data_IF_541861609332
#
_entry.id   IF_541861609332
#
_cell.length_a   1.000
_cell.length_b   1.000
_cell.length_c   1.000
_cell.angle_alpha   90.00
_cell.angle_beta   90.00
_cell.angle_gamma   90.00
#
_symmetry.space_group_name_H-M   'P 1'
#
loop_
_entity.id
_entity.type
_entity.pdbx_description
1 polymer ?
#
# COMPACT_ATOMS: atom_id res chain seq x y z
N UNK A 1 0.87 -14.85 9.43
CA UNK A 1 2.26 -14.74 8.63
C UNK A 1 2.46 -15.95 8.06
N UNK A 2 3.48 -15.73 6.73
CA UNK A 2 3.84 -16.88 5.96
C UNK A 2 5.22 -16.54 5.66
N UNK A 3 6.32 -17.24 5.97
CA UNK A 3 7.66 -17.32 5.44
C UNK A 3 7.84 -18.12 4.09
N UNK A 4 8.87 -18.29 3.71
CA UNK A 4 9.14 -18.79 2.58
C UNK A 4 10.58 -18.61 2.19
N UNK A 5 11.96 -19.90 1.72
CA UNK A 5 13.21 -19.57 1.47
C UNK A 5 12.79 -19.51 -0.36
N UNK A 6 11.76 -20.25 -1.34
CA UNK A 6 11.84 -20.34 -2.26
C UNK A 6 10.54 -19.96 -3.04
N UNK A 7 9.71 -19.45 -2.46
CA UNK A 7 8.57 -18.53 -2.92
C UNK A 7 7.46 -19.95 -3.28
N UNK A 8 8.09 -20.69 -3.08
CA UNK A 8 6.69 -21.69 -3.87
C UNK A 8 6.33 -22.85 -2.09
N UNK A 9 7.30 -22.96 -1.28
CA UNK A 9 6.90 -23.86 0.11
C UNK A 9 6.50 -22.57 0.82
N UNK A 10 5.31 -22.55 1.92
CA UNK A 10 5.38 -21.68 2.69
C UNK A 10 4.99 -22.40 4.24
N UNK A 11 5.74 -21.46 5.37
CA UNK A 11 5.60 -22.02 6.79
C UNK A 11 4.50 -20.56 7.08
N UNK A 12 3.66 -21.52 8.07
CA UNK A 12 2.66 -20.19 8.82
C UNK A 12 3.46 -19.99 10.18
N UNK A 13 3.46 -18.52 9.89
CA UNK A 13 4.55 -18.32 11.42
C UNK A 13 3.60 -17.96 12.57
N UNK A 14 2.09 -17.97 12.43
CA UNK A 14 0.90 -17.67 12.92
C UNK A 14 0.80 -15.69 13.21
N UNK A 15 0.21 -15.47 14.12
CA UNK A 15 -0.01 -13.68 13.73
C UNK A 15 1.36 -13.46 14.62
N UNK A 16 1.78 -11.73 13.58
CA UNK A 16 2.15 -11.03 14.48
C UNK A 16 1.99 -9.85 15.56
N UNK A 17 0.52 -10.00 15.42
CA UNK A 17 -0.44 -9.65 16.65
C UNK A 17 -1.32 -9.90 16.56
N UNK A 18 -1.53 -10.39 18.12
CA UNK A 18 -3.00 -11.28 18.49
C UNK A 18 -4.07 -9.33 18.81
N UNK A 19 -5.46 -10.33 18.48
CA UNK A 19 -6.54 -9.77 18.18
C UNK A 19 -7.09 -9.23 20.22
N UNK A 20 -7.22 -7.80 20.17
CA UNK A 20 -7.60 -7.63 21.54
C UNK A 20 -9.07 -7.21 21.24
N UNK A 21 -9.48 -8.88 22.22
CA UNK A 21 -11.24 -9.53 21.93
C UNK A 21 -12.21 -8.92 23.23
N UNK A 22 -10.89 -8.31 24.06
CA UNK A 22 -11.59 -7.59 25.40
C UNK A 22 -11.85 -6.16 25.38
N UNK A 23 -11.20 -5.39 24.70
CA UNK A 23 -11.77 -3.84 23.72
C UNK A 23 -11.94 -3.80 22.92
N UNK A 24 -13.75 -3.24 22.92
CA UNK A 24 -14.53 -2.91 21.60
C UNK A 24 -13.75 -2.02 20.80
N UNK A 25 -13.46 -0.80 21.76
CA UNK A 25 -12.76 0.50 21.88
C UNK A 25 -11.29 0.56 20.50
N UNK A 26 -10.53 -0.92 20.95
CA UNK A 26 -9.63 -1.21 20.19
C UNK A 26 -9.03 -1.31 18.72
N UNK A 27 -8.12 -0.38 18.13
CA UNK A 27 -8.16 -0.78 16.65
C UNK A 27 -7.79 -1.85 16.36
N UNK A 28 -7.58 -2.96 16.88
CA UNK A 28 -7.28 -4.58 17.15
C UNK A 28 -7.92 -5.35 17.19
N UNK A 29 -8.92 -4.86 17.95
CA UNK A 29 -10.38 -6.23 18.56
C UNK A 29 -10.66 -6.63 17.10
N UNK A 30 -11.62 -7.64 17.16
CA UNK A 30 -11.86 -8.79 15.84
C UNK A 30 -13.32 -7.53 14.87
N UNK A 31 -13.10 -6.92 15.52
CA UNK A 31 -14.47 -6.30 14.93
C UNK A 31 -14.49 -5.09 14.03
N UNK A 32 -13.20 -4.40 14.05
CA UNK A 32 -12.25 -3.39 13.01
C UNK A 32 -11.79 -4.49 12.07
N UNK A 33 -11.62 -3.61 10.97
CA UNK A 33 -11.23 -3.72 9.49
C UNK A 33 -10.14 -2.96 9.64
N UNK A 34 -8.53 -3.97 9.49
CA UNK A 34 -7.46 -3.65 9.67
C UNK A 34 -6.82 -4.47 8.22
N UNK A 35 -6.35 -3.16 7.17
CA UNK A 35 -5.86 -3.50 5.93
C UNK A 35 -4.47 -3.24 5.85
N UNK A 36 -3.78 -3.61 4.43
CA UNK A 36 -2.62 -3.29 4.29
C UNK A 36 -1.26 -3.11 5.42
N UNK A 37 -1.05 -3.98 5.80
CA UNK A 37 0.18 -4.29 6.94
C UNK A 37 1.34 -3.97 6.01
N UNK A 38 2.38 -3.07 7.21
CA UNK A 38 3.92 -2.87 6.02
C UNK A 38 4.37 -2.98 7.54
N UNK A 39 5.64 -3.46 7.05
CA UNK A 39 6.90 -3.39 8.26
C UNK A 39 8.31 -3.04 7.12
N UNK A 40 8.68 -1.57 8.13
CA UNK A 40 10.04 -1.23 7.72
C UNK A 40 11.59 -1.85 9.12
N UNK A 41 12.22 -2.12 9.29
CA UNK A 41 13.39 -2.24 10.10
C UNK A 41 13.77 -0.69 10.30
N UNK A 42 13.70 0.08 10.92
CA UNK A 42 14.45 1.29 11.76
C UNK A 42 15.66 1.32 11.68
N UNK A 43 16.52 1.34 10.77
CA UNK A 43 18.15 1.41 11.35
C UNK A 43 18.60 2.26 12.50
N UNK A 44 17.94 3.43 13.03
CA UNK A 44 18.21 4.32 13.82
C UNK A 44 17.83 3.64 15.37
N UNK A 45 17.09 3.11 15.38
CA UNK A 45 16.22 2.30 16.51
C UNK A 45 16.40 0.76 17.05
N UNK A 46 16.79 -0.03 15.38
CA UNK A 46 17.01 -1.33 15.24
C UNK A 46 15.11 -1.82 15.45
N UNK A 47 14.24 -1.19 15.75
CA UNK A 47 13.37 -1.41 15.38
C UNK A 47 12.51 -2.45 14.32
N UNK A 48 11.52 -2.94 14.38
CA UNK A 48 10.50 -3.19 13.53
C UNK A 48 9.40 -2.28 13.80
N UNK A 49 9.33 -1.29 12.87
CA UNK A 49 7.60 -0.84 12.94
C UNK A 49 7.01 -1.33 11.79
N UNK A 50 5.52 -1.40 12.38
CA UNK A 50 4.64 -2.43 11.13
C UNK A 50 3.39 -1.20 11.52
N UNK A 51 3.12 -0.47 10.25
CA UNK A 51 1.93 0.07 10.24
C UNK A 51 0.54 -0.68 9.39
N UNK A 52 -0.32 -0.08 10.07
CA UNK A 52 -1.59 -1.15 9.21
C UNK A 52 -2.78 0.11 9.09
N UNK A 53 -3.66 0.19 8.35
CA UNK A 53 -4.45 0.66 8.00
C UNK A 53 -5.91 0.05 8.65
N UNK A 54 -6.71 1.51 9.57
CA UNK A 54 -7.31 0.97 10.06
C UNK A 54 -8.49 1.74 9.16
N UNK A 55 -9.73 1.16 8.46
CA UNK A 55 -10.71 1.48 7.68
C UNK A 55 -11.86 1.71 8.15
N UNK A 56 -12.54 2.16 7.67
CA UNK A 56 -14.15 2.37 7.72
C UNK A 56 -13.85 4.45 7.84
N UNK A 57 -15.28 4.87 8.74
CA UNK A 57 -15.21 6.25 8.90
C UNK A 57 -13.96 6.82 10.19
N UNK A 58 -13.59 7.86 9.45
CA UNK A 58 -12.32 8.42 9.94
C UNK A 58 -10.87 7.62 9.91
N UNK A 59 -10.96 6.78 8.62
CA UNK A 59 -9.49 6.10 8.48
C UNK A 59 -8.45 6.30 8.62
N UNK A 60 -7.45 5.68 9.30
CA UNK A 60 -5.99 6.26 9.65
C UNK A 60 -5.01 4.89 10.26
N UNK A 61 -3.89 5.54 10.34
CA UNK A 61 -3.32 4.22 10.61
C UNK A 61 -2.63 3.96 12.24
N UNK A 62 -2.80 2.96 12.21
CA UNK A 62 -2.20 1.92 13.82
C UNK A 62 -0.96 1.07 13.46
N UNK A 63 -0.12 2.13 14.38
CA UNK A 63 1.51 1.96 14.52
C UNK A 63 2.04 1.61 15.70
N UNK A 64 2.64 0.35 15.39
CA UNK A 64 3.08 -1.27 16.83
C UNK A 64 4.87 -0.88 16.09
N UNK A 65 5.55 -1.68 17.30
CA UNK A 65 6.72 -1.95 17.06
C UNK A 65 7.13 -2.88 17.70
N UNK A 66 8.35 -3.94 17.15
CA UNK A 66 9.14 -5.01 17.75
C UNK A 66 10.52 -4.50 18.25
N UNK A 67 11.09 -5.17 18.59
CA UNK A 67 12.39 -5.37 18.74
C UNK A 67 12.87 -7.06 18.16
N UNK A 68 11.97 -7.74 17.30
CA UNK A 68 11.93 -8.72 16.55
C UNK A 68 10.99 -8.50 15.63
N UNK A 69 11.20 -9.37 13.88
CA UNK A 69 10.20 -9.15 13.08
C UNK A 69 9.11 -9.70 13.21
N UNK A 70 9.17 -11.07 13.84
CA UNK A 70 7.86 -11.67 14.42
C UNK A 70 7.31 -11.62 15.72
N UNK A 71 7.38 -10.24 16.27
CA UNK A 71 6.92 -9.35 17.09
C UNK A 71 7.41 -10.19 18.55
N UNK A 72 6.71 -9.99 19.99
CA UNK A 72 5.56 -9.40 19.70
C UNK A 72 5.83 -7.98 20.03
N UNK A 73 4.47 -7.59 19.20
CA UNK A 73 4.75 -6.20 18.68
C UNK A 73 3.79 -5.13 19.56
N UNK A 74 4.07 -4.33 20.04
CA UNK A 74 3.97 -2.83 21.39
C UNK A 74 3.18 -2.16 20.05
N UNK A 75 1.69 -1.24 20.82
CA UNK A 75 1.25 -0.11 20.25
C UNK A 75 1.92 1.06 20.20
N UNK A 76 1.95 2.01 19.63
CA UNK A 76 3.30 3.12 19.76
C UNK A 76 1.96 4.02 19.39
N UNK A 77 1.04 4.40 18.27
CA UNK A 77 -0.29 4.72 18.23
C UNK A 77 -1.74 4.06 17.42
N UNK A 78 -2.79 3.84 18.22
CA UNK A 78 -3.67 3.56 17.70
C UNK A 78 -4.36 4.32 16.32
N UNK A 79 -4.07 5.50 16.48
CA UNK A 79 -4.58 6.16 15.11
C UNK A 79 -4.03 7.42 14.87
N UNK A 80 -2.92 7.35 13.60
CA UNK A 80 -2.53 8.30 13.26
C UNK A 80 -2.91 8.73 11.94
N UNK A 81 -3.40 10.25 11.90
CA UNK A 81 -4.42 10.64 10.28
C UNK A 81 -2.88 11.37 10.23
N UNK A 82 -2.59 10.89 8.97
CA UNK A 82 -1.81 12.04 7.80
C UNK A 82 -2.27 13.79 7.49
N UNK A 83 -1.56 14.16 7.53
CA UNK A 83 -2.04 15.44 7.55
C UNK A 83 -2.54 15.75 6.17
N UNK A 84 -4.53 16.46 5.59
CA UNK A 84 -4.87 16.71 4.79
C UNK A 84 -5.79 15.31 4.13
N UNK A 85 -6.11 14.14 5.30
CA UNK A 85 -7.59 13.49 4.98
C UNK A 85 -7.74 12.39 5.79
N UNK A 86 -8.56 11.62 5.32
CA UNK A 86 -8.48 9.83 5.59
C UNK A 86 -7.87 9.04 4.85
N UNK A 87 -6.59 8.17 5.16
CA UNK A 87 -6.05 7.68 4.59
C UNK A 87 -6.58 6.39 4.35
N UNK A 88 -6.02 6.32 2.72
CA UNK A 88 -6.33 5.23 1.72
C UNK A 88 -5.33 3.63 1.73
N UNK A 89 -5.19 3.26 0.77
CA UNK A 89 -4.23 2.12 0.85
C UNK A 89 -2.72 3.10 0.08
N UNK A 90 -2.13 2.46 1.15
CA UNK A 90 -0.94 2.72 1.34
C UNK A 90 0.46 1.97 0.89
N UNK A 91 2.02 2.34 0.97
CA UNK A 91 2.81 1.90 0.67
C UNK A 91 3.97 2.76 1.65
N UNK A 92 4.88 1.86 2.20
CA UNK A 92 5.93 2.07 2.80
C UNK A 92 7.64 2.19 2.19
N UNK A 93 8.43 2.89 2.04
CA UNK A 93 9.77 2.75 1.53
C UNK A 93 10.51 2.98 2.30
N UNK A 94 12.08 2.56 2.34
CA UNK A 94 13.05 2.67 3.05
C UNK A 94 14.48 2.84 1.82
N UNK A 95 14.64 4.72 1.99
CA UNK A 95 15.39 4.83 0.72
C UNK A 95 17.39 3.63 1.30
N UNK A 96 17.70 2.79 0.56
CA UNK A 96 18.90 2.33 1.15
C UNK A 96 19.81 2.91 1.34
N UNK A 97 20.10 4.08 0.80
CA UNK A 97 21.48 4.93 0.64
C UNK A 97 21.48 6.11 2.18
N UNK A 98 20.31 6.47 2.64
CA UNK A 98 20.10 7.60 3.36
C UNK A 98 19.82 6.80 4.98
N UNK A 99 18.61 5.77 4.58
CA UNK A 99 18.17 5.08 5.55
C UNK A 99 16.79 6.21 5.79
N UNK A 100 16.51 7.16 5.21
CA UNK A 100 14.76 7.31 5.78
C UNK A 100 14.02 6.91 4.88
N UNK A 101 13.09 6.83 5.40
CA UNK A 101 11.86 6.17 5.28
C UNK A 101 10.08 7.25 5.04
N UNK A 102 9.70 6.78 3.67
CA UNK A 102 8.52 7.73 3.13
C UNK A 102 7.24 6.37 3.05
N UNK A 103 6.11 7.38 2.88
CA UNK A 103 4.88 6.86 3.02
C UNK A 103 4.23 7.49 2.00
N UNK A 104 3.55 6.25 1.06
CA UNK A 104 2.92 6.99 -0.03
C UNK A 104 1.25 6.49 0.24
N UNK A 105 0.32 6.99 0.09
CA UNK A 105 -0.95 7.46 0.52
C UNK A 105 -1.53 7.73 -0.07
N UNK A 106 -2.87 7.03 -0.64
CA UNK A 106 -4.21 7.76 -1.51
C UNK A 106 -4.84 8.86 -0.07
N UNK A 107 -4.83 9.89 -0.29
CA UNK A 107 -5.64 10.68 0.55
C UNK A 107 -6.99 11.13 0.00
N UNK A 108 -7.76 10.75 0.89
CA UNK A 108 -9.71 11.39 0.87
C UNK A 108 -9.95 10.91 -0.64
N UNK A 109 -9.62 9.41 -1.22
CA UNK A 109 -9.64 8.99 -2.29
C UNK A 109 -9.55 9.83 -3.67
N UNK A 110 -8.05 10.68 -3.73
CA UNK A 110 -8.23 11.57 -4.66
C UNK A 110 -6.96 12.07 -5.00
N UNK A 111 -5.67 12.01 -4.06
CA UNK A 111 -4.71 12.44 -4.49
C UNK A 111 -3.75 11.54 -3.98
N UNK A 112 -2.42 10.97 -4.59
CA UNK A 112 -1.29 9.96 -3.38
C UNK A 112 -0.19 10.86 -3.42
N UNK A 113 -0.19 10.81 -2.09
CA UNK A 113 0.86 12.16 -1.58
C UNK A 113 2.05 11.19 -0.74
N UNK A 114 2.65 11.95 -0.97
CA UNK A 114 4.02 11.19 -0.38
C UNK A 114 4.89 12.19 0.89
N UNK A 115 4.93 11.18 2.30
CA UNK A 115 5.26 12.02 3.11
C UNK A 115 6.85 11.72 3.39
N UNK A 116 7.88 12.08 3.91
CA UNK A 116 8.83 11.93 4.55
C UNK A 116 8.35 11.35 6.58
N UNK A 117 8.88 9.77 6.15
CA UNK A 117 8.37 9.48 8.39
C UNK A 117 9.67 10.17 9.28
N UNK A 118 9.08 10.22 10.63
CA UNK A 118 10.40 10.79 11.54
C UNK A 118 10.95 9.84 10.99
N UNK A 119 12.52 10.03 12.15
CA UNK A 119 13.76 9.22 12.50
C UNK A 119 13.14 7.51 12.76
N UNK A 120 12.53 7.50 13.87
CA UNK A 120 12.20 6.26 14.29
C UNK A 120 10.91 5.56 13.39
N UNK A 121 10.76 6.26 12.40
CA UNK A 121 9.52 5.87 11.85
C UNK A 121 8.07 5.49 12.36
N UNK A 122 7.98 6.14 13.12
CA UNK A 122 6.68 6.19 14.27
C UNK A 122 5.58 7.24 13.93
N UNK A 123 6.28 8.15 13.12
CA UNK A 123 4.57 9.61 12.66
C UNK A 123 5.28 9.69 11.07
N UNK A 124 4.50 10.42 10.45
CA UNK A 124 4.86 11.04 9.36
C UNK A 124 5.58 12.99 10.02
N UNK A 125 6.54 13.57 9.21
CA UNK A 125 7.29 14.08 9.23
C UNK A 125 7.06 15.39 8.65
N UNK A 126 6.97 15.57 7.19
CA UNK A 126 6.50 16.45 6.35
C UNK A 126 6.02 15.40 5.36
N UNK A 127 5.04 16.97 4.02
CA UNK A 127 4.57 15.92 3.21
C UNK A 127 5.92 16.47 2.13
N UNK A 128 6.15 15.67 0.89
CA UNK A 128 7.53 15.87 0.36
C UNK A 128 7.36 15.65 -1.10
N UNK A 129 5.80 15.16 -1.21
CA UNK A 129 5.48 15.06 -2.96
C UNK A 129 3.96 14.87 -3.33
N UNK A 130 3.43 14.90 -4.06
CA UNK A 130 2.07 14.90 -4.36
C UNK A 130 1.54 14.73 -6.05
N UNK A 131 1.10 13.62 -6.37
CA UNK A 131 0.80 13.63 -8.14
C UNK A 131 -0.60 12.98 -8.10
N UNK A 132 -1.02 12.89 -9.09
CA UNK A 132 -2.39 12.27 -9.73
C UNK A 132 -3.73 13.02 -9.22
N UNK A 133 -3.36 14.30 -8.85
CA UNK A 133 -4.55 15.19 -8.22
C UNK A 133 -5.23 15.85 -9.32
N UNK A 134 -6.49 15.99 -8.90
CA UNK A 134 -7.44 16.91 -9.62
C UNK A 134 -8.10 15.82 -10.38
N UNK A 135 -7.68 14.42 -10.36
CA UNK A 135 -8.69 12.99 -11.34
C UNK A 135 -9.51 13.16 -10.07
N UNK A 136 -10.95 12.45 -10.89
CA UNK A 136 -12.28 11.70 -10.54
C UNK A 136 -12.34 10.36 -10.16
N UNK A 137 -13.12 9.54 -9.25
CA UNK A 137 -13.28 8.24 -9.76
C UNK A 137 -14.26 7.90 -10.79
N UNK A 138 -13.25 6.91 -11.86
CA UNK A 138 -12.83 5.68 -11.36
C UNK A 138 -11.37 6.33 -11.62
N UNK A 139 -11.05 7.08 -11.86
CA UNK A 139 -9.42 7.45 -12.56
C UNK A 139 -8.46 7.81 -11.16
N UNK A 140 -8.86 8.34 -10.18
CA UNK A 140 -8.24 8.38 -8.93
C UNK A 140 -7.42 6.73 -8.34
N UNK A 141 -6.44 7.12 -8.18
CA UNK A 141 -5.13 6.04 -7.38
C UNK A 141 -5.60 5.77 -6.14
N UNK A 142 -5.22 4.21 -6.09
CA UNK A 142 -5.12 3.56 -4.61
C UNK A 142 -3.97 2.21 -5.02
N UNK A 143 -4.63 1.30 -4.18
CA UNK A 143 -3.09 0.04 -4.62
C UNK A 143 -1.77 0.34 -4.63
N UNK A 144 -1.28 1.00 -3.83
CA UNK A 144 0.27 1.75 -3.94
C UNK A 144 1.24 0.61 -3.65
N UNK A 145 1.94 0.67 -4.84
CA UNK A 145 3.23 -0.27 -4.43
C UNK A 145 4.44 0.87 -5.05
N UNK A 146 5.70 1.07 -4.32
CA UNK A 146 6.62 1.56 -4.40
C UNK A 146 7.77 1.00 -4.30
N UNK A 147 8.95 1.30 -5.05
CA UNK A 147 10.27 0.24 -5.28
C UNK A 147 11.56 1.07 -5.95
N UNK A 148 12.86 0.52 -5.82
CA UNK A 148 13.60 1.10 -6.02
C UNK A 148 14.48 0.18 -7.51
N UNK A 149 14.40 0.78 -8.55
CA UNK A 149 15.30 -0.24 -9.41
C UNK A 149 16.08 0.84 -9.99
N UNK A 150 17.48 0.21 -10.55
CA UNK A 150 18.42 0.83 -11.00
C UNK A 150 18.56 2.67 -10.35
N UNK A 151 18.59 2.63 -9.47
CA UNK A 151 18.56 3.96 -8.59
C UNK A 151 17.53 5.04 -8.90
N UNK A 152 16.47 4.44 -9.86
CA UNK A 152 15.01 5.24 -10.21
C UNK A 152 14.45 4.90 -9.19
N UNK A 153 13.48 5.21 -8.98
CA UNK A 153 11.87 5.18 -7.58
C UNK A 153 10.83 4.91 -8.76
N UNK A 154 10.14 3.98 -8.96
CA UNK A 154 8.76 3.44 -9.46
C UNK A 154 7.40 3.43 -8.24
N UNK A 155 6.78 3.97 -9.06
CA UNK A 155 5.28 3.45 -8.56
C UNK A 155 4.55 2.97 -9.32
N UNK A 156 3.49 1.66 -8.74
CA UNK A 156 2.31 1.00 -9.58
C UNK A 156 1.49 1.48 -8.44
N UNK A 157 0.05 1.58 -9.61
CA UNK A 157 -1.03 2.08 -8.64
C UNK A 157 -2.26 1.23 -9.77
N UNK A 158 -3.10 1.07 -8.78
CA UNK A 158 -4.79 0.82 -9.51
C UNK A 158 -5.65 1.86 -9.83
N UNK A 159 -6.51 1.82 -10.52
CA UNK A 159 -7.43 3.00 -10.61
C UNK A 159 -8.80 2.82 -9.70
N UNK A 160 -9.11 3.32 -8.92
CA UNK A 160 -10.24 3.40 -7.54
C UNK A 160 -12.06 3.13 -8.59
N UNK A 161 -12.23 2.00 -8.79
CA UNK A 161 -13.00 1.30 -9.58
C UNK A 161 -13.96 0.37 -8.30
N UNK A 162 -13.85 0.52 -7.02
CA UNK A 162 -13.90 -0.31 -6.01
C UNK A 162 -13.32 -2.02 -6.01
N UNK A 163 -13.65 -3.39 -6.14
CA UNK A 163 -13.25 -4.57 -6.29
C UNK A 163 -13.56 -5.13 -7.89
N UNK A 164 -13.68 -4.05 -8.78
CA UNK A 164 -13.68 -4.46 -10.21
C UNK A 164 -12.21 -4.05 -10.91
N UNK A 165 -11.95 -5.17 -11.49
CA UNK A 165 -10.41 -5.17 -12.17
C UNK A 165 -10.69 -4.18 -12.92
N UNK A 166 -9.44 -3.24 -12.93
CA UNK A 166 -9.33 -1.97 -13.55
C UNK A 166 -7.61 -1.56 -14.27
N UNK A 167 -6.94 -0.56 -14.79
CA UNK A 167 -6.04 -0.48 -15.24
C UNK A 167 -5.36 -0.18 -14.44
N UNK A 168 -3.75 -0.51 -14.24
CA UNK A 168 -2.46 -0.30 -13.65
C UNK A 168 -2.05 1.29 -13.86
N UNK A 169 -0.96 1.84 -13.78
CA UNK A 169 -0.55 3.01 -13.86
C UNK A 169 0.53 2.35 -13.36
N UNK A 170 1.92 2.87 -13.79
CA UNK A 170 3.66 2.94 -13.32
C UNK A 170 3.61 4.73 -13.79
N UNK A 171 4.26 5.01 -12.43
CA UNK A 171 5.11 5.84 -12.61
C UNK A 171 6.75 6.00 -12.21
N UNK A 172 7.70 6.90 -12.27
CA UNK A 172 8.84 6.81 -12.24
C UNK A 172 9.15 8.41 -11.86
N UNK A 173 10.22 8.80 -10.45
CA UNK A 173 10.78 9.38 -10.26
C UNK A 173 12.48 9.65 -10.22
N UNK A 174 13.11 10.20 -10.32
CA UNK A 174 14.41 10.86 -9.61
C UNK A 174 14.70 10.27 -8.12
N UNK A 175 13.40 10.53 -7.63
CA UNK A 175 13.80 11.25 -5.84
C UNK A 175 12.74 10.61 -4.94
N UNK A 176 12.95 10.24 -4.16
CA UNK A 176 11.61 9.85 -3.08
C UNK A 176 10.90 11.09 -2.95
N UNK A 177 11.50 12.18 -2.65
CA UNK A 177 11.03 13.70 -2.47
C UNK A 177 10.31 14.55 -3.54
N UNK A 178 10.39 13.76 -4.79
CA UNK A 178 9.78 14.71 -5.90
C UNK A 178 8.42 14.00 -6.47
N UNK A 179 7.53 14.83 -7.01
CA UNK A 179 6.41 14.08 -7.70
C UNK A 179 6.72 12.93 -9.03
N UNK A 180 6.27 11.92 -9.11
CA UNK A 180 6.18 10.94 -9.61
C UNK A 180 5.58 11.34 -11.13
N UNK A 181 6.40 10.83 -12.53
CA UNK A 181 5.26 11.05 -13.72
C UNK A 181 4.96 9.63 -13.85
N UNK A 182 3.97 9.88 -14.52
CA UNK A 182 2.95 8.72 -15.07
C UNK A 182 4.29 8.09 -16.31
N UNK A 183 3.83 6.51 -16.37
CA UNK A 183 5.00 6.02 -17.47
C UNK A 183 3.48 5.17 -17.82
N UNK A 184 2.42 5.29 -17.84
CA UNK A 184 1.09 4.49 -18.26
C UNK A 184 1.08 2.89 -17.88
N UNK A 185 -0.03 2.37 -18.83
CA UNK A 185 0.25 0.78 -17.88
C UNK A 185 1.03 0.22 -17.94
N UNK A 186 1.59 -0.69 -17.18
CA UNK A 186 3.02 -1.50 -16.77
C UNK A 186 2.67 -2.88 -17.57
N UNK A 187 1.14 -3.45 -17.35
CA UNK A 187 0.77 -4.75 -17.91
C UNK A 187 1.63 -5.09 -19.04
N UNK A 188 2.18 -5.71 -19.93
CA UNK A 188 2.38 -6.60 -21.17
C UNK A 188 1.25 -7.63 -21.11
N UNK A 189 0.64 -8.38 -22.41
CA UNK A 189 0.12 -9.50 -22.44
C UNK A 189 -1.30 -9.36 -21.94
N UNK A 190 -1.71 -7.94 -21.40
CA UNK A 190 -2.61 -7.92 -20.49
C UNK A 190 -3.98 -7.33 -21.82
N UNK A 191 -4.83 -8.36 -22.74
CA UNK A 191 -5.23 -7.76 -23.82
C UNK A 191 -6.86 -7.14 -22.94
N UNK A 192 -6.77 -7.50 -21.63
CA UNK A 192 -8.43 -7.38 -20.75
C UNK A 192 -7.84 -5.74 -20.20
N UNK A 193 -6.74 -5.26 -20.23
CA UNK A 193 -5.96 -4.22 -19.53
C UNK A 193 -7.15 -3.78 -18.33
N UNK A 194 -7.29 -4.71 -17.54
CA UNK A 194 -7.49 -5.05 -16.73
C UNK A 194 -6.37 -5.55 -15.17
N UNK A 195 -5.36 -5.35 -15.41
CA UNK A 195 -4.12 -5.85 -14.71
C UNK A 195 -4.07 -6.99 -14.31
N UNK A 196 -4.86 -8.29 -15.38
CA UNK A 196 -4.82 -9.65 -15.04
C UNK A 196 -5.87 -9.55 -13.88
N UNK A 197 -6.86 -9.15 -13.81
CA UNK A 197 -8.14 -9.03 -12.62
C UNK A 197 -7.46 -8.70 -11.39
N UNK A 198 -6.44 -7.96 -11.37
CA UNK A 198 -5.62 -8.04 -10.06
C UNK A 198 -5.28 -6.33 -9.35
N UNK A 199 -5.06 -6.15 -8.50
CA UNK A 199 -4.78 -5.12 -7.97
C UNK A 199 -3.05 -5.20 -7.37
N UNK A 200 -2.56 -3.96 -7.44
CA UNK A 200 -1.16 -4.41 -6.75
C UNK A 200 -1.11 -4.27 -5.35
N UNK A 201 -0.14 -5.06 -4.77
CA UNK A 201 0.14 -4.70 -3.09
C UNK A 201 1.19 -4.27 -2.95
N UNK A 202 2.09 -5.23 -3.13
CA UNK A 202 3.67 -4.64 -2.75
C UNK A 202 4.78 -5.12 -4.63
N UNK A 203 5.84 -4.40 -4.77
CA UNK A 203 7.17 -4.98 -5.47
C UNK A 203 8.21 -5.39 -4.44
N UNK A 204 8.84 -6.50 -4.74
CA UNK A 204 9.61 -6.73 -3.85
C UNK A 204 10.99 -6.96 -4.64
N UNK A 205 12.22 -7.22 -4.30
CA UNK A 205 13.16 -7.60 -5.35
C UNK A 205 13.55 -9.22 -4.09
N UNK A 206 13.70 -9.66 -5.77
CA UNK A 206 14.61 -11.20 -4.65
C UNK A 206 15.83 -11.25 -4.43
N UNK A 207 16.10 -11.54 -3.03
CA UNK A 207 17.22 -11.47 -2.45
C UNK A 207 18.39 -11.97 -3.23
N UNK A 208 19.71 -11.97 -3.72
CA UNK A 208 20.74 -12.14 -4.07
C UNK A 208 20.38 -11.94 -5.95
N UNK A 209 19.01 -11.59 -6.81
CA UNK A 209 18.97 -11.41 -7.71
C UNK A 209 18.15 -9.93 -7.99
N UNK A 210 18.50 -9.69 -9.58
CA UNK A 210 17.92 -8.59 -9.75
C UNK A 210 16.54 -8.85 -10.34
N UNK A 211 15.77 -9.14 -9.93
CA UNK A 211 14.14 -9.72 -10.32
C UNK A 211 13.79 -9.47 -9.01
N UNK A 212 12.57 -8.38 -10.07
CA UNK A 212 11.58 -7.90 -9.02
C UNK A 212 10.49 -8.74 -9.43
N UNK A 213 9.19 -9.09 -7.91
CA UNK A 213 8.29 -10.13 -8.24
C UNK A 213 7.32 -8.25 -7.47
N UNK A 214 6.27 -8.51 -8.38
CA UNK A 214 5.04 -7.85 -8.14
C UNK A 214 3.45 -8.81 -7.44
N UNK A 215 3.87 -8.60 -6.81
CA UNK A 215 2.24 -8.93 -5.65
C UNK A 215 0.67 -8.40 -5.80
N UNK A 216 0.10 -9.19 -6.41
CA UNK A 216 -1.43 -8.40 -6.39
C UNK A 216 -2.81 -9.28 -5.80
N UNK A 217 -3.61 -8.45 -5.75
CA UNK A 217 -4.84 -9.32 -4.83
C UNK A 217 -5.36 -9.65 -6.10
N UNK A 218 -6.09 -10.62 -5.93
CA UNK A 218 -6.64 -11.24 -7.63
C UNK A 218 -8.03 -11.48 -7.04
N UNK A 219 -8.70 -10.94 -8.25
CA UNK A 219 -10.05 -9.98 -8.26
C UNK A 219 -10.74 -11.07 -8.73
N UNK A 220 -11.67 -12.21 -7.65
CA UNK A 220 -12.51 -12.99 -8.48
C UNK A 220 -13.65 -12.64 -8.78
N UNK A 221 -14.14 -12.86 -10.57
CA UNK A 221 -15.37 -12.40 -11.06
C UNK A 221 -16.50 -12.46 -10.79
N UNK A 222 -16.44 -13.32 -10.00
CA UNK A 222 -18.12 -13.69 -9.70
C UNK A 222 -18.26 -14.12 -8.35
N UNK A 223 -17.93 -13.05 -7.54
CA UNK A 223 -18.98 -12.33 -6.54
C UNK A 223 -19.79 -11.24 -7.30
N UNK A 224 -21.10 -11.71 -6.89
CA UNK A 224 -22.19 -10.46 -7.37
C UNK A 224 -21.93 -9.16 -6.89
N UNK A 225 -21.51 -8.38 -8.28
CA UNK A 225 -21.14 -6.84 -8.31
C UNK A 225 -23.19 -6.19 -8.05
N UNK A 226 -23.39 -5.70 -6.60
CA UNK A 226 -24.48 -4.99 -6.20
C UNK A 226 -24.67 -4.11 -8.22
N UNK A 227 -26.25 -3.51 -8.24
CA UNK A 227 -26.29 -2.75 -9.20
C UNK A 227 -25.72 -1.44 -9.23
N UNK A 228 -25.13 -0.63 -8.24
CA UNK A 228 -24.40 0.14 -7.58
C UNK A 228 -22.90 0.74 -8.21
N UNK A 229 -22.15 -0.97 -8.41
CA UNK A 229 -20.98 -1.13 -8.95
C UNK A 229 -21.49 -1.55 -10.26
N UNK A 230 -22.26 -2.11 -10.60
CA UNK A 230 -22.57 -2.68 -12.33
C UNK A 230 -21.61 -0.73 -12.99
N UNK A 231 -22.63 0.10 -12.38
CA UNK A 231 -22.01 1.48 -13.36
C UNK A 231 -20.49 1.81 -13.23
N UNK A 232 -19.89 1.44 -12.28
CA UNK A 232 -18.63 1.93 -12.15
C UNK A 232 -17.66 0.84 -12.67
N UNK A 233 -18.02 -0.49 -13.44
CA UNK A 233 -17.51 -1.26 -14.10
C UNK A 233 -17.57 -0.58 -15.74
N UNK A 234 -18.82 -0.37 -16.11
CA UNK A 234 -19.17 -0.12 -17.38
C UNK A 234 -18.45 1.41 -17.79
N UNK A 235 -18.31 2.26 -16.45
CA UNK A 235 -17.38 3.40 -17.33
C UNK A 235 -15.57 3.45 -17.17
N UNK A 236 -15.42 2.19 -16.43
CA UNK A 236 -14.04 2.04 -16.06
C UNK A 236 -13.51 1.18 -17.27
N UNK A 237 -14.41 0.01 -18.12
CA UNK A 237 -14.44 -0.14 -19.43
C UNK A 237 -14.15 0.86 -20.24
N UNK A 238 -15.44 1.78 -20.50
CA UNK A 238 -15.16 3.00 -21.18
C UNK A 238 -14.60 3.50 -21.22
N UNK A 239 -13.64 4.09 -19.96
CA UNK A 239 -12.35 4.26 -20.19
C UNK A 239 -11.07 4.10 -20.78
N UNK A 240 -11.21 2.52 -21.04
CA UNK A 240 -10.15 1.65 -21.21
C UNK A 240 -9.94 2.07 -23.43
N UNK A 241 -11.43 2.26 -23.81
CA UNK A 241 -11.10 3.05 -25.44
C UNK A 241 -11.35 3.68 -25.99
#
# INVERSE_FOLDING_TARGET
VYSSRDLCNWQDEGYLVEPDVDDPASPLHPSKRVDRPHILRCPQTGRYVLWLKLSGKDACFVILSSERLLGPYQMENPCLQPEGGEAGDFDMVQDSTSGKAYLYVSINHSDVVGYALTADYLNVQEEVSRQYGGLHSPFTREGIAVFEHTGRKYMLTSGMSGYIPNRSDSAVSGSWEEPFVSLGNPHVNDDSRASFNSQISKVFRVEGTDQLIAMADRWVPDYPVDAHRADLFERAIAAHF
#
